data_IF_654727905990
#
_entry.id   IF_654727905990
#
_cell.length_a   1.000
_cell.length_b   1.000
_cell.length_c   1.000
_cell.angle_alpha   90.00
_cell.angle_beta   90.00
_cell.angle_gamma   90.00
#
_symmetry.space_group_name_H-M   'P 1'
#
loop_
_entity.id
_entity.type
_entity.pdbx_description
1 polymer ?
#
# COMPACT_ATOMS: atom_id res chain seq x y z
N UNK A 1 9.24 -7.07 10.48
CA UNK A 1 8.48 -6.99 9.80
C UNK A 1 8.94 -5.60 8.58
N UNK A 2 9.80 -5.41 7.55
CA UNK A 2 10.45 -4.80 6.34
C UNK A 2 9.31 -4.36 5.38
N UNK A 3 9.51 -3.18 4.83
CA UNK A 3 8.83 -2.67 3.80
C UNK A 3 9.29 -2.53 3.11
N UNK A 4 9.26 -2.95 1.77
CA UNK A 4 10.21 -2.26 0.32
C UNK A 4 9.61 -0.57 -0.06
N UNK A 5 10.33 0.09 0.98
CA UNK A 5 10.39 1.98 0.77
C UNK A 5 11.53 2.37 0.63
N UNK A 6 11.49 3.08 -0.34
CA UNK A 6 13.01 3.91 -0.99
C UNK A 6 12.28 5.50 -1.15
N UNK A 7 13.82 6.18 -0.78
CA UNK A 7 13.75 7.44 -0.79
C UNK A 7 15.06 7.80 -1.51
N UNK A 8 15.09 9.03 -2.87
CA UNK A 8 15.70 9.47 -3.28
C UNK A 8 16.07 11.03 -2.51
N UNK A 9 17.50 11.42 -1.96
CA UNK A 9 17.78 12.17 -1.42
C UNK A 9 18.92 12.91 -2.25
N UNK A 10 18.66 14.63 -1.95
CA UNK A 10 19.89 15.79 -2.73
C UNK A 10 20.39 16.28 -1.76
N UNK A 11 21.36 16.49 -1.72
CA UNK A 11 21.81 17.95 -0.84
C UNK A 11 21.21 17.78 0.44
N UNK A 12 21.05 16.76 1.10
CA UNK A 12 20.03 16.78 1.97
C UNK A 12 18.53 17.05 1.94
N UNK A 13 18.29 16.95 1.16
CA UNK A 13 16.12 16.96 1.06
C UNK A 13 16.17 15.97 0.54
N UNK A 14 15.25 15.11 0.81
CA UNK A 14 14.38 14.19 -0.02
C UNK A 14 13.46 14.77 -1.12
N UNK A 15 13.80 14.42 -1.94
CA UNK A 15 13.54 15.03 -3.82
C UNK A 15 12.59 13.93 -4.68
N UNK A 16 12.39 12.80 -3.82
CA UNK A 16 11.80 11.76 -4.46
C UNK A 16 11.50 10.79 -3.47
N UNK A 17 9.95 9.84 -3.19
CA UNK A 17 9.74 8.89 -2.51
C UNK A 17 8.71 7.98 -3.25
N UNK A 18 9.02 6.30 -3.00
CA UNK A 18 8.11 5.34 -3.40
C UNK A 18 8.11 4.35 -2.58
N UNK A 19 7.36 3.24 -3.36
CA UNK A 19 7.18 2.36 -2.49
C UNK A 19 6.73 0.78 -3.75
N UNK A 20 6.89 -0.31 -3.46
CA UNK A 20 6.58 -1.68 -4.42
C UNK A 20 5.10 -1.37 -3.36
N UNK A 21 3.86 -1.76 -3.79
CA UNK A 21 2.49 -1.96 -3.33
C UNK A 21 2.20 -3.61 -3.18
N UNK A 22 1.30 -3.75 -2.12
CA UNK A 22 0.47 -4.76 -2.11
C UNK A 22 -0.49 -4.99 -3.06
N UNK A 23 -0.13 -5.69 -3.52
CA UNK A 23 -1.11 -6.74 -4.44
C UNK A 23 -2.04 -8.30 -3.84
N UNK A 24 -1.42 -8.07 -2.50
CA UNK A 24 -2.64 -9.08 -1.93
C UNK A 24 -3.87 -8.84 -1.07
N UNK A 25 -4.47 -9.46 -1.56
CA UNK A 25 -5.85 -8.72 -0.74
C UNK A 25 -5.84 -9.25 1.16
N UNK A 26 -5.49 -10.64 1.19
CA UNK A 26 -5.24 -11.41 2.34
C UNK A 26 -4.28 -10.06 3.55
N UNK A 27 -3.30 -9.93 3.04
CA UNK A 27 -2.36 -9.19 3.55
C UNK A 27 -2.52 -7.42 3.85
N UNK A 28 -3.27 -7.10 2.73
CA UNK A 28 -4.24 -5.76 2.98
C UNK A 28 -4.77 -6.04 3.81
N UNK A 29 -5.51 -6.54 4.02
CA UNK A 29 -6.47 -6.99 4.94
C UNK A 29 -5.67 -7.35 6.91
N UNK A 30 -4.44 -8.22 6.59
CA UNK A 30 -3.57 -7.89 8.21
C UNK A 30 -2.58 -6.39 7.95
N UNK A 31 -2.11 -5.93 7.13
CA UNK A 31 -1.63 -4.56 7.22
C UNK A 31 -2.62 -3.61 7.99
N UNK A 32 -4.55 -3.44 8.02
CA UNK A 32 -5.07 -2.57 7.89
C UNK A 32 -5.36 -3.36 9.07
N UNK A 33 -5.30 -4.49 9.84
CA UNK A 33 -5.91 -5.04 11.22
C UNK A 33 -4.38 -4.78 12.26
N UNK A 34 -2.84 -4.74 11.78
CA UNK A 34 -2.00 -3.63 12.35
C UNK A 34 -2.50 -2.38 13.01
N UNK A 35 -3.02 -1.35 11.67
CA UNK A 35 -3.76 -0.18 12.48
C UNK A 35 -4.84 0.06 13.59
N UNK A 36 -5.24 -1.54 13.59
CA UNK A 36 -7.03 -1.16 14.21
C UNK A 36 -7.98 -1.04 13.35
N UNK A 37 -8.01 -1.49 12.38
CA UNK A 37 -8.92 -1.26 11.28
C UNK A 37 -9.41 -2.58 11.03
N UNK A 38 -10.96 -2.54 10.45
CA UNK A 38 -11.59 -4.16 10.65
C UNK A 38 -12.47 -4.13 9.35
N UNK A 39 -12.22 -4.74 8.82
CA UNK A 39 -13.44 -5.11 7.53
C UNK A 39 -14.38 -4.50 7.21
N UNK A 40 -15.36 -4.50 7.65
CA UNK A 40 -16.49 -3.27 7.93
C UNK A 40 -16.01 -2.01 7.50
N UNK A 41 -15.07 -1.42 8.36
CA UNK A 41 -14.63 0.15 8.01
C UNK A 41 -13.56 -0.16 6.47
N UNK A 42 -13.03 -0.87 6.15
CA UNK A 42 -11.98 -0.87 5.00
C UNK A 42 -13.29 -1.21 3.74
N UNK A 43 -14.00 -1.48 3.78
CA UNK A 43 -15.63 -2.42 2.42
C UNK A 43 -16.09 -0.99 2.70
N UNK A 44 -16.40 -0.33 3.45
CA UNK A 44 -16.77 0.95 3.42
C UNK A 44 -16.18 2.55 3.25
N UNK A 45 -14.99 2.48 3.60
CA UNK A 45 -14.07 3.46 3.06
C UNK A 45 -13.01 3.46 1.89
N UNK A 46 -13.28 1.84 1.47
CA UNK A 46 -11.90 1.71 0.60
C UNK A 46 -12.32 0.44 -0.39
N UNK A 47 -14.29 0.32 -0.26
CA UNK A 47 -14.63 -0.71 -1.21
C UNK A 47 -14.03 -0.68 -2.84
N UNK A 48 -13.92 0.40 -3.52
CA UNK A 48 -13.40 0.05 -4.74
C UNK A 48 -12.03 -0.47 -4.84
N UNK A 49 -11.43 -0.25 -4.03
CA UNK A 49 -10.21 -0.90 -4.01
C UNK A 49 -9.66 -2.51 -3.38
N UNK A 50 -10.58 -2.48 -2.70
CA UNK A 50 -11.11 -4.28 -2.38
C UNK A 50 -11.32 -4.60 -2.66
N UNK A 51 -12.29 -4.55 -4.40
CA UNK A 51 -12.91 -5.02 -4.69
C UNK A 51 -12.05 -5.45 -6.19
N UNK A 52 -11.32 -4.20 -6.50
CA UNK A 52 -10.21 -4.05 -7.63
C UNK A 52 -9.22 -5.55 -6.98
N UNK A 53 -8.81 -5.68 -5.84
CA UNK A 53 -7.72 -6.37 -5.63
C UNK A 53 -8.22 -8.04 -5.52
N UNK A 54 -9.92 -8.44 -5.78
CA UNK A 54 -10.11 -9.79 -5.36
C UNK A 54 -10.45 -9.84 -7.46
N UNK A 55 -9.93 -9.20 -8.21
CA UNK A 55 -9.57 -9.90 -9.62
C UNK A 55 -8.13 -9.68 -9.71
N UNK A 56 -7.12 -9.89 -8.88
CA UNK A 56 -5.83 -10.50 -8.92
C UNK A 56 -5.11 -8.83 -9.82
N UNK A 57 -4.53 -7.93 -9.05
CA UNK A 57 -4.00 -7.14 -9.75
C UNK A 57 -2.35 -7.35 -10.04
N UNK A 58 -1.87 -7.15 -10.76
CA UNK A 58 -0.17 -7.41 -10.62
C UNK A 58 0.18 -6.92 -9.78
N UNK A 59 1.47 -7.31 -9.62
CA UNK A 59 2.67 -6.68 -8.33
C UNK A 59 3.09 -5.16 -9.14
N UNK A 60 3.29 -4.20 -8.66
CA UNK A 60 3.43 -2.79 -8.70
C UNK A 60 3.67 -2.25 -8.21
N UNK A 61 4.37 -1.13 -8.34
CA UNK A 61 5.21 0.15 -7.56
C UNK A 61 5.34 1.04 -8.61
N UNK A 62 5.81 2.18 -7.52
CA UNK A 62 6.12 3.53 -8.46
C UNK A 62 6.64 4.91 -7.83
N UNK A 63 6.76 6.22 -7.93
CA UNK A 63 7.47 6.79 -6.98
C UNK A 63 6.36 8.75 -7.11
N UNK A 64 6.99 9.12 -6.65
CA UNK A 64 6.39 10.86 -6.75
C UNK A 64 7.53 11.14 -6.45
N UNK A 65 7.59 12.84 -7.12
CA UNK A 65 8.90 13.84 -7.04
C UNK A 65 8.03 14.74 -6.51
#
# INVERSE_FOLDING_TARGET
MTSEQYDLSCNGYEILSGSIRNHDPELLLEAFKVVGRGEIEIKAKFGAMYEAFQFGPPPHGGFAI
#
